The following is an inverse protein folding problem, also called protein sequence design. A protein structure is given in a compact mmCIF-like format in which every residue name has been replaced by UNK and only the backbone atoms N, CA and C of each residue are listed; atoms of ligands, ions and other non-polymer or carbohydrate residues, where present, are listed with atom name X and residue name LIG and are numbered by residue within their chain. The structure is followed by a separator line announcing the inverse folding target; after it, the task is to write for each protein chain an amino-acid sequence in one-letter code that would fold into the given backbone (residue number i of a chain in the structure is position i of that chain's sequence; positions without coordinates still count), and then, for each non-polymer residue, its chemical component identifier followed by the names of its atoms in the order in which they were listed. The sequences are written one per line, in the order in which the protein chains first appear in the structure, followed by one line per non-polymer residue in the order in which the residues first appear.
data_IF_312338980697
#
_entry.id   IF_312338980697
#
_cell.length_a   1.000
_cell.length_b   1.000
_cell.length_c   1.000
_cell.angle_alpha   90.00
_cell.angle_beta   90.00
_cell.angle_gamma   90.00
#
_symmetry.space_group_name_H-M   'P 1'
#
loop_
_entity.id
_entity.type
_entity.pdbx_description
1 polymer ?
#
# COMPACT_ATOMS: atom_id res chain seq x y z
N UNK A 1 15.28 23.67 36.36
CA UNK A 1 15.85 23.20 34.91
C UNK A 1 16.46 21.78 35.34
N UNK A 2 16.19 20.72 34.96
CA UNK A 2 16.33 19.91 35.13
C UNK A 2 16.48 18.73 33.94
N UNK A 3 17.28 18.39 33.10
CA UNK A 3 17.28 18.12 31.68
C UNK A 3 16.79 16.32 32.03
N UNK A 4 15.31 16.34 31.26
CA UNK A 4 14.72 15.10 30.97
C UNK A 4 16.30 14.35 29.92
N UNK A 5 16.39 13.38 30.18
CA UNK A 5 17.40 12.44 29.78
C UNK A 5 16.49 11.72 28.51
N UNK A 6 16.79 12.31 27.33
CA UNK A 6 16.27 11.81 26.04
C UNK A 6 16.75 10.88 25.62
N UNK A 7 17.00 9.78 26.05
CA UNK A 7 17.42 7.92 25.76
C UNK A 7 16.58 8.26 24.47
N UNK A 8 17.26 8.29 23.46
CA UNK A 8 16.80 7.93 22.02
C UNK A 8 17.08 6.65 21.76
N UNK A 9 16.57 5.46 21.82
CA UNK A 9 16.81 4.32 21.39
C UNK A 9 17.20 4.24 20.41
N UNK A 10 18.40 3.75 19.84
CA UNK A 10 19.04 3.39 18.54
C UNK A 10 17.77 2.39 17.85
N UNK A 11 17.73 2.93 16.60
CA UNK A 11 16.78 2.26 15.89
C UNK A 11 17.29 0.48 15.28
N UNK A 12 19.25 0.34 15.41
CA UNK A 12 19.34 -0.70 15.30
C UNK A 12 19.28 -1.88 17.12
N UNK A 13 19.40 -1.07 18.07
CA UNK A 13 19.20 -1.57 18.82
C UNK A 13 17.65 -2.37 19.34
N UNK A 14 16.25 -0.58 18.77
CA UNK A 14 14.96 -1.66 18.78
C UNK A 14 14.74 -2.71 17.54
N UNK A 15 15.65 -2.67 16.79
CA UNK A 15 14.90 -3.48 15.67
C UNK A 15 15.95 -5.15 16.16
N UNK A 16 16.86 -5.31 16.70
CA UNK A 16 17.63 -6.40 17.31
C UNK A 16 16.88 -6.88 18.05
N UNK A 17 16.10 -6.40 19.12
CA UNK A 17 15.21 -6.62 20.29
C UNK A 17 14.02 -7.07 19.79
N UNK A 18 13.33 -6.37 18.36
CA UNK A 18 11.98 -6.53 17.76
C UNK A 18 12.40 -7.98 17.39
N UNK A 19 13.56 -8.12 16.88
CA UNK A 19 13.42 -9.47 15.91
C UNK A 19 13.92 -10.44 16.79
N UNK A 20 14.79 -10.40 17.67
CA UNK A 20 15.12 -11.29 18.59
C UNK A 20 13.35 -11.89 19.26
N UNK A 21 12.82 -10.63 19.80
CA UNK A 21 11.13 -11.65 20.07
C UNK A 21 10.35 -12.15 19.02
N UNK A 22 10.41 -11.48 17.67
CA UNK A 22 9.76 -12.35 16.83
C UNK A 22 10.25 -13.85 16.39
N UNK A 23 11.73 -13.75 16.90
CA UNK A 23 12.31 -15.18 16.41
C UNK A 23 11.89 -16.08 17.38
N UNK A 24 11.73 -15.45 18.80
CA UNK A 24 10.96 -16.78 19.86
C UNK A 24 10.09 -17.00 19.95
N UNK A 25 8.78 -16.50 18.94
CA UNK A 25 7.66 -17.09 18.76
C UNK A 25 7.14 -18.45 18.90
N UNK A 26 6.74 -19.07 19.44
CA UNK A 26 6.29 -20.29 19.08
C UNK A 26 4.62 -20.90 18.71
N UNK A 27 4.45 -21.31 17.90
CA UNK A 27 3.52 -21.52 17.11
C UNK A 27 1.66 -22.36 18.18
N UNK A 28 1.21 -21.61 18.20
CA UNK A 28 0.27 -21.91 18.82
C UNK A 28 -1.28 -22.39 17.94
N UNK A 29 -1.07 -22.69 16.61
CA UNK A 29 -2.22 -23.27 15.80
C UNK A 29 -3.38 -22.21 15.59
N UNK A 30 -3.02 -21.17 15.17
CA UNK A 30 -3.71 -19.81 15.40
C UNK A 30 -3.96 -19.58 13.77
N UNK A 31 -5.23 -19.26 13.26
CA UNK A 31 -5.20 -18.72 11.94
C UNK A 31 -4.21 -17.36 11.63
N UNK A 32 -4.13 -18.27 10.13
CA UNK A 32 -2.76 -17.29 9.11
C UNK A 32 -1.28 -17.27 9.92
N UNK A 33 -1.17 -17.56 11.01
CA UNK A 33 0.24 -17.66 12.41
C UNK A 33 1.55 -18.24 11.41
N UNK A 34 1.52 -18.80 10.78
CA UNK A 34 2.01 -19.43 9.43
C UNK A 34 3.18 -18.23 8.69
N UNK A 35 2.47 -17.24 8.92
CA UNK A 35 2.79 -16.17 8.24
C UNK A 35 3.47 -15.19 9.13
N UNK A 36 3.27 -14.90 10.64
CA UNK A 36 3.38 -14.15 11.41
C UNK A 36 5.15 -13.65 11.37
N UNK A 37 6.11 -14.95 11.68
CA UNK A 37 7.29 -14.30 11.39
C UNK A 37 8.00 -13.32 10.42
N UNK A 38 7.62 -13.84 9.24
CA UNK A 38 7.74 -13.60 7.73
C UNK A 38 7.35 -12.11 7.63
N UNK A 39 6.07 -11.59 8.52
CA UNK A 39 4.87 -10.80 8.07
C UNK A 39 5.68 -9.86 8.66
N UNK A 40 6.29 -9.59 10.13
CA UNK A 40 6.75 -8.63 11.34
C UNK A 40 7.99 -8.53 10.84
N UNK A 41 9.23 -9.19 10.17
CA UNK A 41 10.13 -8.88 9.67
C UNK A 41 9.95 -8.01 8.48
N UNK A 42 8.97 -8.33 7.85
CA UNK A 42 8.97 -7.90 6.75
C UNK A 42 8.76 -6.37 6.91
N UNK A 43 7.40 -5.85 7.64
CA UNK A 43 7.45 -5.00 8.46
C UNK A 43 8.45 -3.75 9.01
N UNK A 44 9.13 -4.91 9.77
CA UNK A 44 10.46 -3.91 10.16
C UNK A 44 11.39 -3.39 8.82
N UNK A 45 11.25 -4.24 7.97
CA UNK A 45 12.42 -3.86 6.73
C UNK A 45 11.72 -2.80 6.05
N UNK A 46 10.73 -2.58 5.95
CA UNK A 46 10.06 -1.71 4.40
C UNK A 46 8.97 -0.77 4.87
N UNK A 47 8.29 -0.68 6.51
CA UNK A 47 7.48 0.53 6.78
C UNK A 47 8.34 1.71 6.43
N UNK A 48 8.05 2.81 6.20
CA UNK A 48 8.84 4.41 6.70
C UNK A 48 9.40 4.75 8.09
N UNK A 49 10.55 5.39 8.33
CA UNK A 49 11.00 5.31 9.49
C UNK A 49 10.24 5.44 10.69
N UNK A 50 9.19 6.33 10.63
CA UNK A 50 8.32 6.35 12.26
C UNK A 50 7.60 5.01 12.36
N UNK A 51 7.00 4.27 11.17
CA UNK A 51 6.00 3.15 10.96
C UNK A 51 7.23 2.30 11.84
N UNK A 52 8.16 2.03 11.06
CA UNK A 52 8.82 0.78 11.35
C UNK A 52 9.03 0.90 13.18
N UNK A 53 9.93 2.40 14.24
CA UNK A 53 9.94 2.41 15.29
C UNK A 53 8.95 2.27 15.92
N UNK A 54 7.41 2.50 15.36
CA UNK A 54 5.98 2.35 15.87
C UNK A 54 5.88 0.90 16.26
N UNK A 55 5.85 0.14 15.33
CA UNK A 55 6.18 -1.41 15.53
C UNK A 55 7.13 -2.31 15.86
N UNK A 56 8.22 -2.08 15.87
CA UNK A 56 9.65 -2.14 16.41
C UNK A 56 8.93 -2.48 17.78
N UNK A 57 8.96 -1.26 18.72
CA UNK A 57 8.46 -1.02 20.00
C UNK A 57 7.07 -1.94 20.06
N UNK A 58 6.04 -2.06 19.77
CA UNK A 58 4.52 -2.73 19.75
C UNK A 58 5.56 -4.51 19.92
N UNK A 59 6.12 -5.03 19.33
CA UNK A 59 6.89 -6.23 18.96
C UNK A 59 7.41 -6.63 20.34
N UNK A 60 8.58 -5.53 20.49
CA UNK A 60 9.41 -5.17 21.91
C UNK A 60 8.80 -5.67 23.29
N UNK A 61 7.51 -5.16 23.18
CA UNK A 61 6.85 -4.80 24.25
C UNK A 61 5.57 -5.66 24.59
N UNK A 62 5.63 -6.81 23.48
CA UNK A 62 4.80 -7.75 23.31
C UNK A 62 5.42 -8.90 24.39
N UNK A 63 4.70 -9.01 26.04
CA UNK A 63 5.82 -10.10 26.67
C UNK A 63 5.15 -11.34 26.60
N UNK A 64 3.88 -11.73 25.82
CA UNK A 64 3.72 -12.79 25.59
C UNK A 64 3.35 -12.96 23.68
N UNK A 65 3.46 -14.43 23.26
CA UNK A 65 2.80 -14.64 22.33
C UNK A 65 1.44 -14.48 21.53
N UNK A 66 0.82 -14.22 22.88
CA UNK A 66 -0.83 -13.86 22.61
C UNK A 66 -0.68 -12.28 22.32
N UNK A 67 0.45 -11.24 22.40
CA UNK A 67 -0.09 -10.23 22.17
C UNK A 67 0.87 -9.72 21.38
N UNK A 68 1.63 -10.61 20.89
CA UNK A 68 2.73 -10.53 19.17
C UNK A 68 1.95 -11.19 18.49
N UNK A 69 0.96 -12.05 18.62
CA UNK A 69 -0.12 -12.28 17.51
C UNK A 69 -1.36 -11.56 17.37
N UNK A 70 -1.25 -10.66 18.22
CA UNK A 70 -2.43 -9.50 18.00
C UNK A 70 -2.05 -8.26 17.38
N UNK A 71 -0.68 -8.07 17.36
CA UNK A 71 0.23 -7.36 16.88
C UNK A 71 0.51 -7.44 15.19
N UNK A 72 0.38 -9.18 15.03
CA UNK A 72 0.47 -9.55 13.53
C UNK A 72 -1.28 -9.23 12.86
N UNK A 73 -1.79 -9.65 13.71
CA UNK A 73 -3.55 -9.63 13.34
C UNK A 73 -4.13 -8.24 13.04
N UNK A 74 -3.66 -7.30 13.80
CA UNK A 74 -3.84 -6.16 13.51
C UNK A 74 -3.30 -5.41 12.35
N UNK A 75 -2.39 -5.76 12.15
CA UNK A 75 -0.85 -5.18 11.23
C UNK A 75 -1.74 -6.15 9.86
N UNK A 76 -2.05 -7.22 9.61
CA UNK A 76 -2.58 -8.36 8.83
C UNK A 76 -4.00 -7.66 8.37
N UNK A 77 -4.71 -7.53 9.20
CA UNK A 77 -6.46 -6.56 9.05
C UNK A 77 -6.52 -5.09 8.74
N UNK A 78 -5.70 -4.43 9.77
CA UNK A 78 -5.96 -3.40 9.79
C UNK A 78 -4.98 -2.10 8.71
N UNK A 79 -4.00 -3.18 8.26
CA UNK A 79 -3.23 -2.40 6.58
C UNK A 79 -3.16 -3.18 5.65
N UNK A 80 -2.26 -4.74 5.75
CA UNK A 80 -2.19 -5.40 4.53
C UNK A 80 -3.44 -5.63 3.86
N UNK A 81 -4.65 -6.69 4.61
CA UNK A 81 -5.72 -6.96 3.57
C UNK A 81 -6.55 -5.89 3.22
N UNK A 82 -6.73 -4.52 3.41
CA UNK A 82 -7.43 -3.51 3.00
C UNK A 82 -6.64 -2.82 1.61
N UNK A 83 -5.57 -2.47 1.89
CA UNK A 83 -4.32 -2.61 0.94
C UNK A 83 -4.16 -3.29 -0.27
N UNK A 84 -4.45 -4.38 -0.18
CA UNK A 84 -4.90 -5.25 -1.17
C UNK A 84 -5.82 -6.18 -1.61
N UNK A 85 -6.97 -5.64 -0.63
CA UNK A 85 -8.66 -5.97 -1.30
C UNK A 85 -9.20 -4.91 -2.28
N UNK A 86 -9.97 -4.75 -3.04
CA UNK A 86 -10.73 -3.81 -3.74
C UNK A 86 -11.47 -3.32 -2.76
N UNK A 87 -10.91 -2.17 -2.31
CA UNK A 87 -11.81 -0.71 -1.70
C UNK A 87 -13.30 -0.93 -0.98
N UNK A 88 -13.18 -2.50 -0.38
CA UNK A 88 -14.18 -2.48 0.97
C UNK A 88 -13.96 -1.82 1.72
N UNK A 89 -14.34 -0.65 2.96
CA UNK A 89 -14.22 -0.23 3.71
C UNK A 89 -13.81 -1.73 4.99
N UNK A 90 -12.82 -1.94 5.68
CA UNK A 90 -12.72 -2.63 6.90
C UNK A 90 -13.15 -2.25 7.97
N UNK A 91 -13.59 -3.55 8.46
CA UNK A 91 -14.43 -3.25 9.96
C UNK A 91 -13.01 -3.04 10.66
N UNK A 92 -13.12 -1.54 11.06
CA UNK A 92 -12.44 -0.86 12.05
C UNK A 92 -11.61 -2.53 13.41
N UNK A 93 -11.04 -3.23 13.42
CA UNK A 93 -10.58 -3.98 15.02
C UNK A 93 -10.02 -2.39 15.69
N UNK A 94 -9.94 -2.91 16.75
CA UNK A 94 -9.53 -1.79 18.49
C UNK A 94 -8.38 -2.19 17.91
N UNK A 95 -7.44 -0.91 18.09
CA UNK A 95 -6.29 -1.39 18.81
C UNK A 95 -5.53 -2.37 20.11
N UNK A 96 -4.63 -3.11 20.25
CA UNK A 96 -4.53 -3.90 21.36
C UNK A 96 -4.01 -2.92 22.39
N UNK A 97 -3.06 -2.35 21.96
CA UNK A 97 -2.72 -1.23 22.98
C UNK A 97 -3.92 0.44 22.91
N UNK A 98 -4.26 0.28 24.81
CA UNK A 98 -5.38 1.44 24.71
C UNK A 98 -4.84 2.84 24.38
N UNK A 99 -3.41 3.25 24.21
CA UNK A 99 -2.72 4.51 24.34
C UNK A 99 -2.39 4.87 22.65
N UNK A 100 -2.95 3.95 22.06
CA UNK A 100 -3.01 4.15 20.69
C UNK A 100 -4.57 4.50 20.42
N UNK A 101 -5.46 4.19 20.80
CA UNK A 101 -6.88 4.65 20.70
C UNK A 101 -7.28 6.24 21.04
N UNK A 102 -6.23 7.24 21.74
CA UNK A 102 -6.16 8.24 21.85
C UNK A 102 -5.33 8.60 20.76
N UNK A 103 -4.46 8.00 19.67
CA UNK A 103 -3.83 8.88 18.74
C UNK A 103 -4.39 8.54 17.29
N UNK A 104 -5.32 7.35 17.46
CA UNK A 104 -6.43 7.39 16.66
C UNK A 104 -7.12 8.33 16.18
N UNK A 105 -7.77 8.59 17.08
CA UNK A 105 -8.84 10.31 17.28
C UNK A 105 -7.87 11.09 16.56
N UNK A 106 -6.74 10.70 17.06
CA UNK A 106 -6.07 12.78 16.75
C UNK A 106 -5.21 12.89 15.20
N UNK A 107 -4.88 11.30 14.54
CA UNK A 107 -5.14 11.16 13.15
C UNK A 107 -6.14 11.47 12.44
N UNK A 108 -7.05 10.76 13.14
CA UNK A 108 -8.73 10.64 12.06
C UNK A 108 -8.84 12.29 11.97
N UNK A 109 -8.87 13.33 12.80
CA UNK A 109 -9.25 14.16 13.13
C UNK A 109 -7.98 15.61 12.23
N UNK A 110 -7.21 14.94 11.70
CA UNK A 110 -6.37 15.23 10.80
C UNK A 110 -6.43 14.99 9.10
N UNK A 111 -7.09 13.74 9.42
CA UNK A 111 -7.86 13.02 7.69
C UNK A 111 -8.45 14.00 6.89
N UNK A 112 -8.46 14.48 5.79
CA UNK A 112 -9.01 14.69 4.92
C UNK A 112 -10.45 13.63 4.71
N UNK A 113 -11.61 13.84 4.38
CA UNK A 113 -12.59 13.03 3.85
C UNK A 113 -11.93 12.74 2.49
N UNK A 114 -11.88 11.15 2.77
CA UNK A 114 -11.38 10.71 0.97
C UNK A 114 -12.22 10.47 0.05
N UNK A 115 -11.72 10.81 -1.13
CA UNK A 115 -12.16 11.32 -2.48
C UNK A 115 -13.05 10.04 -2.85
N UNK A 116 -14.64 10.24 -2.94
CA UNK A 116 -15.13 8.96 -3.05
C UNK A 116 -15.09 8.43 -4.72
N UNK A 117 -15.72 7.18 -5.18
CA UNK A 117 -15.28 6.72 -6.31
C UNK A 117 -16.21 7.66 -7.22
N UNK A 118 -16.70 8.91 -7.51
CA UNK A 118 -17.65 9.53 -7.95
C UNK A 118 -17.23 9.33 -9.73
N UNK A 119 -18.25 9.62 -10.56
CA UNK A 119 -17.96 9.54 -12.33
C UNK A 119 -16.73 10.54 -12.28
N UNK A 120 -17.07 11.52 -11.65
CA UNK A 120 -16.00 12.45 -11.82
C UNK A 120 -14.58 12.38 -11.17
N UNK A 121 -14.41 11.33 -10.75
CA UNK A 121 -12.93 10.89 -10.59
C UNK A 121 -12.50 9.84 -11.97
N UNK A 122 -13.39 9.14 -12.27
CA UNK A 122 -12.88 8.58 -13.22
C UNK A 122 -12.87 9.25 -14.41
N UNK A 123 -13.49 10.25 -14.69
CA UNK A 123 -13.31 11.50 -16.03
C UNK A 123 -12.40 11.86 -16.03
N UNK A 124 -12.08 12.43 -14.88
CA UNK A 124 -10.99 13.18 -14.56
C UNK A 124 -9.44 12.56 -14.43
N UNK A 125 -9.35 10.83 -14.14
CA UNK A 125 -7.94 9.91 -14.66
C UNK A 125 -7.84 10.03 -15.89
N UNK A 126 -9.23 9.78 -16.55
CA UNK A 126 -8.96 9.39 -18.20
C UNK A 126 -8.72 10.35 -18.99
N UNK A 127 -9.02 11.45 -18.61
CA UNK A 127 -8.83 12.63 -19.33
C UNK A 127 -7.47 13.27 -18.90
N UNK A 128 -7.18 12.78 -18.10
CA UNK A 128 -5.41 13.28 -17.44
C UNK A 128 -4.42 12.56 -18.43
N UNK A 129 -4.67 11.37 -18.10
CA UNK A 129 -3.97 10.11 -18.76
C UNK A 129 -4.33 10.21 -20.90
N UNK A 130 -4.74 10.67 -21.21
CA UNK A 130 -5.32 11.04 -22.63
C UNK A 130 -5.72 9.94 -23.20
N UNK A 131 -6.83 9.13 -22.24
CA UNK A 131 -7.92 8.11 -22.31
C UNK A 131 -7.04 6.56 -22.61
N UNK A 132 -5.61 6.69 -21.61
CA UNK A 132 -4.80 5.73 -22.09
C UNK A 132 -4.42 4.73 -20.52
N UNK A 133 -4.17 3.49 -20.61
CA UNK A 133 -3.49 3.23 -19.82
C UNK A 133 -2.44 3.83 -19.49
N UNK A 134 -2.05 3.84 -17.80
CA UNK A 134 -0.22 4.36 -18.12
C UNK A 134 0.68 3.56 -18.24
N UNK A 135 0.27 2.08 -17.91
CA UNK A 135 1.56 1.34 -17.67
C UNK A 135 1.32 0.98 -19.30
N UNK A 136 0.13 0.32 -19.84
CA UNK A 136 0.44 -0.54 -21.18
C UNK A 136 -0.36 0.20 -22.32
N UNK A 137 -0.20 1.51 -22.37
CA UNK A 137 -0.65 2.18 -23.40
C UNK A 137 -1.72 2.30 -24.21
N UNK A 138 -2.59 1.33 -23.77
CA UNK A 138 -3.74 0.78 -24.42
C UNK A 138 -4.92 1.83 -24.12
N UNK A 139 -5.16 2.42 -25.16
CA UNK A 139 -6.50 2.84 -25.18
C UNK A 139 -7.93 2.72 -24.65
N UNK A 140 -9.07 3.27 -23.77
CA UNK A 140 -10.00 2.93 -23.67
C UNK A 140 -11.04 2.89 -24.54
N UNK A 141 -11.44 1.59 -24.70
CA UNK A 141 -12.91 1.38 -25.77
C UNK A 141 -13.45 2.03 -26.28
N UNK A 142 -14.05 2.39 -25.34
CA UNK A 142 -15.34 3.56 -25.66
C UNK A 142 -14.64 4.66 -26.55
N UNK A 143 -13.28 5.60 -25.72
CA UNK A 143 -12.98 6.15 -26.47
C UNK A 143 -12.41 6.31 -27.89
N UNK A 144 -11.95 5.24 -28.16
CA UNK A 144 -11.34 4.61 -29.00
C UNK A 144 -12.31 4.09 -30.45
N UNK A 145 -13.37 4.06 -30.11
CA UNK A 145 -14.39 3.92 -30.45
C UNK A 145 -14.82 5.24 -31.26
N UNK A 146 -15.31 6.21 -30.58
CA UNK A 146 -15.64 7.72 -30.27
C UNK A 146 -14.69 8.57 -31.34
N UNK A 147 -13.19 8.50 -31.78
CA UNK A 147 -12.63 8.96 -32.57
C UNK A 147 -12.07 8.21 -33.60
N UNK A 148 -13.06 7.31 -34.36
CA UNK A 148 -13.01 6.39 -35.45
C UNK A 148 -11.91 5.52 -35.69
N UNK A 149 -11.79 4.78 -34.59
CA UNK A 149 -10.82 3.63 -34.54
C UNK A 149 -9.27 3.69 -35.08
N UNK A 150 -8.49 4.65 -34.55
CA UNK A 150 -7.30 5.33 -35.02
C UNK A 150 -6.17 4.01 -34.86
N UNK A 151 -5.90 3.68 -36.38
CA UNK A 151 -4.64 2.71 -36.66
C UNK A 151 -3.60 2.59 -35.79
N UNK A 152 -3.05 1.63 -35.56
CA UNK A 152 -1.97 1.43 -34.64
C UNK A 152 -1.80 1.96 -33.34
N UNK A 153 -2.83 2.10 -32.78
CA UNK A 153 -3.42 2.19 -31.28
C UNK A 153 -3.99 1.02 -30.65
N UNK A 154 -3.26 0.07 -29.51
CA UNK A 154 -4.23 -0.99 -28.90
C UNK A 154 -5.36 -0.30 -28.01
N UNK A 155 -6.48 -1.02 -28.14
CA UNK A 155 -7.33 -0.68 -27.34
C UNK A 155 -7.68 -2.12 -25.79
N UNK A 156 -8.31 -1.42 -25.26
CA UNK A 156 -8.21 -2.39 -23.69
C UNK A 156 -9.61 -1.49 -22.56
N UNK A 157 -9.88 -2.66 -22.06
CA UNK A 157 -10.52 -1.71 -21.05
C UNK A 157 -9.87 -1.29 -20.04
N UNK A 158 -9.91 0.12 -19.35
CA UNK A 158 -9.03 0.81 -18.36
C UNK A 158 -10.16 1.32 -17.93
N UNK A 159 -9.78 1.23 -16.77
CA UNK A 159 -10.10 1.76 -15.20
C UNK A 159 -9.34 2.88 -14.11
N UNK A 160 -10.20 3.85 -13.68
CA UNK A 160 -9.42 4.61 -12.50
C UNK A 160 -9.32 4.01 -11.25
N UNK A 161 -7.40 3.74 -11.11
CA UNK A 161 -7.11 2.96 -9.91
C UNK A 161 -6.98 3.90 -8.76
N UNK A 162 -7.33 4.13 -7.19
CA UNK A 162 -6.96 4.44 -6.55
C UNK A 162 -5.62 3.74 -5.89
N UNK A 163 -4.54 4.58 -5.90
CA UNK A 163 -2.97 4.06 -5.50
C UNK A 163 -3.23 3.20 -3.89
N UNK A 164 -3.73 3.99 -3.14
CA UNK A 164 -3.89 3.75 -1.75
C UNK A 164 -5.31 3.57 -1.61
N UNK A 165 -5.90 2.40 -1.41
CA UNK A 165 -7.54 2.52 -0.58
C UNK A 165 -8.15 3.83 0.22
N UNK A 166 -9.05 3.63 -0.35
CA UNK A 166 -9.88 5.03 0.28
C UNK A 166 -10.32 5.37 2.04
N UNK A 167 -10.21 3.81 2.51
CA UNK A 167 -9.44 4.14 3.97
C UNK A 167 -8.35 4.96 4.50
N UNK A 168 -7.67 4.74 3.84
CA UNK A 168 -6.17 4.83 4.47
C UNK A 168 -6.05 6.54 3.45
N UNK A 169 -6.88 7.25 2.62
CA UNK A 169 -6.87 8.33 2.04
C UNK A 169 -6.77 9.93 2.40
N UNK A 170 -5.86 9.86 3.50
CA UNK A 170 -5.77 11.64 3.85
C UNK A 170 -3.38 11.61 3.95
N UNK A 171 -3.12 12.39 3.23
CA UNK A 171 -1.79 12.79 2.95
C UNK A 171 -0.98 13.77 2.65
N UNK A 172 -0.18 14.86 2.91
CA UNK A 172 0.13 15.94 2.95
C UNK A 172 0.82 15.91 1.16
N UNK A 173 0.50 16.74 0.17
CA UNK A 173 0.94 16.61 -1.44
C UNK A 173 2.45 17.25 -1.65
N UNK A 174 3.14 16.31 -1.39
CA UNK A 174 4.21 16.64 -1.77
C UNK A 174 5.39 15.66 -2.50
N UNK A 175 5.79 15.63 -3.55
CA UNK A 175 7.80 15.51 -3.90
C UNK A 175 7.53 16.17 -5.19
N UNK A 176 8.83 16.37 -5.58
CA UNK A 176 9.21 16.91 -6.90
C UNK A 176 9.94 16.00 -7.48
N UNK A 177 9.83 15.10 -7.66
CA UNK A 177 10.50 13.83 -8.35
C UNK A 177 9.57 14.15 -9.91
N UNK A 178 10.55 13.17 -10.60
CA UNK A 178 10.58 13.12 -12.12
C UNK A 178 9.62 12.54 -12.26
N UNK A 179 8.33 12.14 -12.59
CA UNK A 179 7.05 11.15 -13.16
C UNK A 179 7.57 10.10 -13.67
N UNK A 180 8.86 9.63 -13.34
CA UNK A 180 9.56 8.24 -13.95
C UNK A 180 9.64 7.08 -13.03
N UNK A 181 8.93 6.17 -12.94
CA UNK A 181 8.65 5.32 -12.23
C UNK A 181 9.13 3.71 -12.36
N UNK A 182 9.83 2.76 -12.30
CA UNK A 182 10.35 1.75 -12.25
C UNK A 182 8.80 0.59 -11.81
N UNK A 183 8.49 -0.16 -12.81
CA UNK A 183 7.19 -0.86 -12.43
C UNK A 183 8.00 -2.67 -12.23
N UNK A 184 7.86 -3.23 -10.77
CA UNK A 184 8.04 -4.15 -10.17
C UNK A 184 6.74 -4.98 -10.31
N UNK A 185 6.76 -6.27 -10.78
CA UNK A 185 6.53 -7.43 -11.33
C UNK A 185 6.61 -8.44 -10.53
N UNK A 186 5.80 -8.95 -9.51
CA UNK A 186 6.07 -10.36 -8.86
C UNK A 186 5.15 -11.76 -10.23
N UNK A 187 6.27 -11.95 -10.44
CA UNK A 187 6.34 -12.98 -11.58
C UNK A 187 5.02 -14.07 -11.53
N UNK A 188 5.03 -14.77 -10.25
CA UNK A 188 4.13 -15.67 -9.80
C UNK A 188 2.37 -15.82 -9.98
N UNK A 189 2.69 -14.27 -10.42
CA UNK A 189 1.34 -13.85 -10.49
C UNK A 189 0.47 -13.25 -11.67
N UNK A 190 1.16 -13.48 -13.35
CA UNK A 190 0.66 -12.44 -14.17
C UNK A 190 1.08 -13.71 -15.20
N UNK A 191 0.38 -13.62 -16.16
CA UNK A 191 0.55 -14.99 -17.15
C UNK A 191 1.59 -13.75 -18.32
N UNK A 192 2.16 -15.17 -19.09
CA UNK A 192 2.75 -14.63 -20.29
C UNK A 192 2.40 -13.05 -21.02
N UNK A 193 0.91 -13.60 -21.22
CA UNK A 193 -0.01 -12.44 -22.27
C UNK A 193 0.23 -11.17 -21.78
N UNK A 194 -0.17 -11.09 -19.77
CA UNK A 194 -0.24 -9.69 -19.49
C UNK A 194 1.36 -9.60 -19.60
N UNK A 195 2.55 -10.20 -19.39
CA UNK A 195 3.46 -9.70 -19.06
C UNK A 195 4.58 -8.82 -20.99
N UNK A 196 4.04 -9.51 -21.72
CA UNK A 196 3.91 -9.21 -22.78
C UNK A 196 3.33 -7.59 -23.78
N UNK A 197 2.46 -7.01 -22.46
CA UNK A 197 1.84 -5.81 -22.79
C UNK A 197 2.57 -4.77 -22.30
N UNK A 198 3.38 -4.80 -20.67
CA UNK A 198 4.12 -4.09 -20.16
C UNK A 198 5.33 -3.40 -20.86
N UNK A 199 5.59 -2.50 -20.43
CA UNK A 199 6.44 -1.80 -20.87
C UNK A 199 7.89 -2.43 -20.82
N UNK A 200 8.98 -2.91 -21.99
CA UNK A 200 10.11 -3.76 -21.94
C UNK A 200 11.21 -3.01 -20.91
N UNK A 201 11.25 -1.92 -20.75
CA UNK A 201 12.01 -1.53 -19.80
C UNK A 201 11.41 -1.10 -18.37
N UNK A 202 10.11 -1.60 -18.18
CA UNK A 202 9.40 -1.48 -17.01
C UNK A 202 9.61 -0.09 -16.11
N UNK A 203 10.00 0.70 -17.33
CA UNK A 203 9.34 2.36 -16.64
C UNK A 203 8.31 2.76 -17.08
N UNK A 204 7.48 3.65 -16.03
CA UNK A 204 6.40 3.87 -16.39
C UNK A 204 6.56 5.62 -16.12
N UNK A 205 6.43 6.18 -17.41
CA UNK A 205 6.12 7.74 -17.14
C UNK A 205 4.33 8.34 -16.75
N UNK A 206 4.48 9.04 -16.19
CA UNK A 206 2.89 9.96 -15.49
C UNK A 206 3.28 11.00 -16.30
N UNK A 207 1.77 11.23 -17.02
CA UNK A 207 2.05 12.29 -18.27
C UNK A 207 0.86 13.04 -18.06
N UNK A 208 0.70 14.44 -18.20
CA UNK A 208 -0.31 14.83 -17.99
C UNK A 208 -1.15 15.18 -19.60
N UNK A 209 -2.03 14.56 -20.25
CA UNK A 209 -2.77 15.18 -22.04
C UNK A 209 -2.06 16.96 -21.75
N UNK A 210 -2.35 17.03 -23.02
CA UNK A 210 -2.16 18.26 -23.57
C UNK A 210 -3.24 19.43 -23.08
N UNK A 211 -4.56 19.08 -22.79
CA UNK A 211 -5.95 19.53 -22.58
C UNK A 211 -6.09 19.43 -20.69
N UNK A 212 -5.13 18.91 -20.12
CA UNK A 212 -5.21 18.40 -18.78
C UNK A 212 -4.35 18.91 -18.07
N UNK A 213 -3.88 20.24 -18.00
CA UNK A 213 -2.10 20.24 -17.43
C UNK A 213 -3.23 20.92 -15.85
N UNK A 214 -4.45 20.94 -15.90
CA UNK A 214 -5.08 21.25 -14.29
C UNK A 214 -5.51 20.44 -13.57
N UNK A 215 -4.99 19.05 -14.31
CA UNK A 215 -5.40 17.63 -13.42
C UNK A 215 -4.04 17.33 -12.89
N UNK A 216 -4.33 16.98 -11.61
CA UNK A 216 -2.52 16.65 -11.11
C UNK A 216 -2.33 15.27 -11.51
N UNK A 217 -0.76 15.21 -11.08
CA UNK A 217 -0.42 13.75 -11.15
C UNK A 217 -0.60 13.14 -10.24
N UNK A 218 -0.30 11.80 -10.43
CA UNK A 218 -0.32 11.22 -8.87
C UNK A 218 0.67 11.36 -7.71
N UNK A 219 -0.13 11.05 -6.14
CA UNK A 219 1.01 11.69 -5.77
C UNK A 219 2.21 10.76 -5.51
N UNK A 220 3.43 10.95 -5.68
CA UNK A 220 5.11 10.12 -5.23
C UNK A 220 4.73 9.31 -3.70
N UNK A 221 4.35 10.21 -3.04
CA UNK A 221 4.25 9.51 -1.25
C UNK A 221 3.22 8.10 -1.31
N UNK A 222 2.30 8.04 -2.62
CA UNK A 222 1.29 7.16 -2.36
C UNK A 222 1.87 6.09 -3.65
N UNK A 223 2.82 6.48 -4.38
CA UNK A 223 3.26 5.43 -5.06
C UNK A 223 4.43 4.66 -4.22
N UNK A 224 5.53 5.70 -3.51
CA UNK A 224 6.53 4.66 -2.65
C UNK A 224 5.65 3.73 -1.47
N UNK A 225 4.29 4.45 -1.00
CA UNK A 225 3.62 3.63 0.18
C UNK A 225 2.98 2.19 -0.75
N UNK A 226 2.53 2.66 -1.63
CA UNK A 226 2.06 1.34 -2.36
C UNK A 226 3.16 0.18 -3.03
N UNK A 227 4.25 0.73 -2.96
CA UNK A 227 5.26 0.00 -3.47
C UNK A 227 5.83 -1.03 -1.85
N UNK A 228 6.10 -0.15 -1.39
CA UNK A 228 6.29 -0.77 0.11
C UNK A 228 5.77 -1.79 0.67
N UNK A 229 4.34 -1.24 0.74
CA UNK A 229 3.41 -2.39 0.76
C UNK A 229 3.27 -3.56 -0.15
N UNK A 230 3.82 -3.76 -1.10
CA UNK A 230 3.97 -4.66 -2.43
C UNK A 230 4.98 -5.42 -1.98
N UNK A 231 5.99 -5.10 -1.48
CA UNK A 231 7.00 -5.39 -1.12
C UNK A 231 6.85 -6.20 0.65
N UNK A 232 5.90 -5.69 1.62
CA UNK A 232 5.99 -6.38 2.22
C UNK A 232 4.84 -7.60 2.15
N UNK A 233 4.27 -7.60 1.33
CA UNK A 233 3.07 -8.87 1.22
C UNK A 233 3.66 -9.98 0.20
N UNK A 234 4.87 -9.17 -0.30
CA UNK A 234 5.68 -10.57 -1.00
C UNK A 234 6.26 -11.12 -0.58
N UNK A 235 7.13 -10.45 0.02
CA UNK A 235 8.13 -11.04 1.19
C UNK A 235 7.75 -11.71 2.59
N UNK A 236 6.36 -11.64 2.81
CA UNK A 236 5.23 -12.37 3.88
C UNK A 236 4.73 -13.14 3.58
N UNK A 237 4.43 -13.35 2.17
CA UNK A 237 3.47 -14.52 2.03
C UNK A 237 1.84 -14.18 2.66
N UNK A 238 1.70 -12.75 3.25
CA UNK A 238 0.37 -12.03 3.28
C UNK A 238 -0.65 -12.25 2.39
N UNK A 239 0.16 -11.63 0.81
CA UNK A 239 -0.88 -11.59 -0.21
C UNK A 239 -1.36 -12.92 -0.58
N UNK A 240 -1.17 -14.20 -0.28
CA UNK A 240 -1.82 -15.37 -0.83
C UNK A 240 -2.87 -15.35 0.94
N UNK A 241 -2.42 -15.47 2.00
CA UNK A 241 -3.38 -15.50 2.95
C UNK A 241 -4.62 -14.43 2.42
N UNK A 242 -4.41 -13.71 2.15
CA UNK A 242 -5.66 -12.56 1.91
C UNK A 242 -6.06 -13.13 0.80
N UNK A 243 -5.91 -13.45 0.07
CA UNK A 243 -6.48 -13.87 -1.17
C UNK A 243 -7.24 -15.02 -0.79
N UNK A 244 -7.14 -15.63 0.19
CA UNK A 244 -7.86 -17.32 0.39
C UNK A 244 -8.88 -16.70 0.75
N UNK A 245 -8.88 -15.46 1.98
CA UNK A 245 -10.38 -15.25 2.73
C UNK A 245 -11.13 -14.57 1.74
N UNK A 246 -10.34 -13.55 0.54
CA UNK A 246 -11.45 -13.29 -0.08
C UNK A 246 -11.78 -13.95 -1.68
N UNK A 247 -11.98 -15.15 -1.03
CA UNK A 247 -12.67 -16.27 -1.91
C UNK A 247 -13.51 -16.95 -1.49
N UNK A 248 -13.26 -17.23 0.25
CA UNK A 248 -14.24 -17.86 1.12
C UNK A 248 -15.51 -17.04 1.33
#
# INVERSE_FOLDING_TARGET
MSTETDTSESWETLRAEATERIDRYELHNRPDEAVLKASLHAFLAWLPEKGRGAIARDIKNATSDDTLYDVFLNLLTCLAAPMKARSRPPSATDSPYGKRQQQVEAVASTLDEPSTRTEDFRKKCLKRDGYRCVVTKQMDIKHWNEIDCPAGIPKGRVEAASIIPFAYASWDKASEKENVYQLRVFERRFSDFELANLPPSREVVFQKAQDAQDIELPSAAFLDCHWRLSEILNASGMAEVIEKHLRD
#
